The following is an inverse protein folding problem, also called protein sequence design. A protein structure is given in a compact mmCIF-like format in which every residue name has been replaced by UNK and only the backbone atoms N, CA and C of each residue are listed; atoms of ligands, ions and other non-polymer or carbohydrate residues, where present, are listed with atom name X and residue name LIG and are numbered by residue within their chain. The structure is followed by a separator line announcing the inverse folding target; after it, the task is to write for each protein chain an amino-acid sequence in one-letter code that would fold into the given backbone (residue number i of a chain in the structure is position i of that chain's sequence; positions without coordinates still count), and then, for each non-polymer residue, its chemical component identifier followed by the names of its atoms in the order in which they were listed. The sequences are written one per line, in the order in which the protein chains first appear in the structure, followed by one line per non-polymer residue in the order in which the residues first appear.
data_IF_484957737991
#
_entry.id   IF_484957737991
#
_cell.length_a   1.000
_cell.length_b   1.000
_cell.length_c   1.000
_cell.angle_alpha   90.00
_cell.angle_beta   90.00
_cell.angle_gamma   90.00
#
_symmetry.space_group_name_H-M   'P 1'
#
loop_
_entity.id
_entity.type
_entity.pdbx_description
1 polymer ?
#
# COMPACT_ATOMS: atom_id res chain seq x y z
N UNK A 1 16.88 -5.96 4.92
CA UNK A 1 17.34 -4.49 5.69
C UNK A 1 15.23 -5.13 5.73
N UNK A 2 14.72 -5.54 6.59
CA UNK A 2 13.02 -5.15 6.84
C UNK A 2 12.74 -4.08 7.18
N UNK A 3 12.01 -3.42 6.44
CA UNK A 3 12.02 -1.79 6.71
C UNK A 3 10.73 -1.57 7.82
N UNK A 4 9.98 -2.45 7.93
CA UNK A 4 9.29 -2.39 8.83
C UNK A 4 8.84 -4.11 9.71
N UNK A 5 8.98 -4.18 11.26
CA UNK A 5 9.05 -5.19 11.46
C UNK A 5 7.43 -6.18 10.70
N UNK A 6 6.84 -6.01 9.91
CA UNK A 6 5.57 -6.51 9.37
C UNK A 6 5.81 -7.40 8.84
N UNK A 7 5.71 -8.76 9.58
CA UNK A 7 6.26 -10.06 8.81
C UNK A 7 5.15 -10.71 7.88
N UNK A 8 4.33 -9.79 7.32
CA UNK A 8 3.09 -10.22 6.74
C UNK A 8 2.69 -9.25 5.61
N UNK A 9 3.42 -8.45 5.12
CA UNK A 9 3.01 -7.55 4.15
C UNK A 9 4.16 -7.65 2.89
N UNK A 10 4.65 -8.87 2.94
CA UNK A 10 6.03 -9.19 2.10
C UNK A 10 5.69 -8.96 0.25
N UNK A 11 4.03 -9.33 0.12
CA UNK A 11 3.51 -9.07 -1.17
C UNK A 11 2.01 -8.59 -0.71
N UNK A 12 1.53 -7.47 -1.29
CA UNK A 12 0.15 -7.03 -1.23
C UNK A 12 -0.51 -6.91 -3.08
N UNK A 13 -1.52 -7.70 -3.14
CA UNK A 13 -2.05 -7.36 -4.15
C UNK A 13 -3.39 -6.44 -3.76
N UNK A 14 -3.51 -5.60 -4.48
CA UNK A 14 -4.63 -4.41 -4.32
C UNK A 14 -5.67 -4.78 -5.40
N UNK A 15 -6.87 -4.75 -5.48
CA UNK A 15 -7.63 -4.67 -6.80
C UNK A 15 -8.42 -3.82 -6.70
N UNK A 16 -8.27 -2.87 -7.44
CA UNK A 16 -9.24 -1.69 -7.50
C UNK A 16 -10.56 -1.94 -8.32
N UNK A 17 -11.77 -1.43 -8.14
CA UNK A 17 -13.12 -1.34 -8.63
C UNK A 17 -13.04 -1.59 -10.80
N UNK A 18 -12.73 -0.82 -11.12
CA UNK A 18 -12.12 -1.34 -12.87
C UNK A 18 -11.27 -2.30 -12.97
N UNK A 19 -10.85 -3.81 -12.19
CA UNK A 19 -10.41 -4.72 -12.08
C UNK A 19 -9.03 -4.59 -12.21
N UNK A 20 -8.41 -3.35 -12.39
CA UNK A 20 -6.74 -3.18 -12.06
C UNK A 20 -6.17 -3.54 -10.87
N UNK A 21 -5.38 -4.88 -10.80
CA UNK A 21 -4.55 -5.50 -10.07
C UNK A 21 -3.05 -4.53 -9.65
N UNK A 22 -2.89 -3.94 -8.85
CA UNK A 22 -1.68 -3.38 -8.19
C UNK A 22 -0.78 -4.40 -7.10
N UNK A 23 0.31 -4.75 -7.83
CA UNK A 23 0.88 -5.64 -6.90
C UNK A 23 2.25 -5.10 -6.51
N UNK A 24 2.52 -5.47 -4.86
CA UNK A 24 3.52 -4.37 -3.85
C UNK A 24 4.34 -5.31 -3.47
N UNK A 25 5.66 -5.30 -3.49
CA UNK A 25 6.25 -5.99 -2.65
C UNK A 25 6.53 -5.07 -1.78
N UNK A 26 7.31 -5.88 -0.51
CA UNK A 26 8.10 -4.46 0.90
C UNK A 26 9.47 -3.93 0.21
N UNK A 27 10.33 -4.95 -0.34
CA UNK A 27 11.41 -4.36 -1.24
C UNK A 27 11.08 -3.30 -2.34
N UNK A 28 9.95 -3.33 -3.15
CA UNK A 28 9.54 -1.60 -3.99
C UNK A 28 9.31 -0.35 -3.01
N UNK A 29 8.84 -0.45 -1.93
CA UNK A 29 8.18 0.57 -1.18
C UNK A 29 9.00 1.74 -1.15
N UNK A 30 10.48 1.39 -1.12
CA UNK A 30 11.50 2.89 -1.77
C UNK A 30 11.72 2.90 -2.71
N UNK A 31 11.31 2.57 -3.64
CA UNK A 31 11.06 2.63 -5.32
C UNK A 31 9.87 3.26 -5.95
N UNK A 32 8.71 2.81 -4.80
CA UNK A 32 7.44 3.93 -5.05
C UNK A 32 7.64 5.04 -5.75
N UNK A 33 7.37 5.44 -6.91
CA UNK A 33 6.99 7.02 -6.78
C UNK A 33 5.99 7.82 -6.09
N UNK A 34 6.43 8.88 -5.44
CA UNK A 34 5.44 9.56 -5.00
C UNK A 34 3.93 9.47 -5.29
N UNK A 35 3.76 9.74 -6.60
CA UNK A 35 2.51 9.33 -6.86
C UNK A 35 2.24 8.30 -7.43
N UNK A 36 2.65 7.43 -7.44
CA UNK A 36 2.29 5.60 -7.34
C UNK A 36 1.41 5.92 -5.52
N UNK A 37 2.50 6.30 -4.63
CA UNK A 37 2.08 6.21 -2.95
C UNK A 37 0.43 7.00 -2.92
N UNK A 38 0.54 8.86 -3.97
CA UNK A 38 -0.68 9.43 -3.84
C UNK A 38 -2.16 8.62 -3.75
N UNK A 39 -1.67 7.99 -4.93
CA UNK A 39 -3.14 7.32 -6.21
C UNK A 39 -3.57 6.05 -4.80
N UNK A 40 -2.35 5.14 -4.39
CA UNK A 40 -2.74 4.32 -3.39
C UNK A 40 -3.29 5.09 -2.24
N UNK A 41 -3.15 5.87 -1.89
CA UNK A 41 -3.69 6.47 -0.54
C UNK A 41 -4.71 7.33 -1.00
N UNK A 42 -5.11 8.02 -2.01
CA UNK A 42 -6.42 7.71 -2.67
C UNK A 42 -7.42 6.75 -2.42
N UNK A 43 -6.82 5.63 -3.39
CA UNK A 43 -7.90 4.26 -3.06
C UNK A 43 -7.85 3.92 -2.19
N UNK A 44 -7.33 3.79 -0.56
CA UNK A 44 -7.27 3.70 0.40
C UNK A 44 -8.69 4.55 1.24
N UNK A 45 -8.07 5.73 1.13
CA UNK A 45 -9.51 7.14 1.24
C UNK A 45 -10.77 6.76 0.73
N UNK A 46 -10.83 6.27 -0.59
CA UNK A 46 -12.15 6.23 -0.96
C UNK A 46 -12.53 4.71 -0.55
N UNK A 47 -12.10 3.58 -0.05
CA UNK A 47 -12.29 2.28 0.56
C UNK A 47 -13.04 1.66 -1.03
N UNK A 48 -11.98 1.87 -1.55
CA UNK A 48 -12.20 1.39 -3.54
C UNK A 48 -11.59 -0.14 -3.48
N UNK A 49 -11.26 -0.40 -2.24
CA UNK A 49 -10.43 -1.82 -2.02
C UNK A 49 -11.22 -2.81 -1.79
N UNK A 50 -11.79 -3.68 -2.56
CA UNK A 50 -13.07 -4.64 -2.06
C UNK A 50 -12.34 -5.84 -1.87
N UNK A 51 -10.84 -5.97 -2.02
CA UNK A 51 -10.41 -7.04 -2.12
C UNK A 51 -9.97 -7.57 -0.81
N UNK A 52 -9.30 -6.74 -0.26
CA UNK A 52 -8.48 -6.79 1.28
C UNK A 52 -9.38 -6.30 2.80
N UNK A 53 -9.07 -7.55 3.40
CA UNK A 53 -9.21 -7.33 4.86
C UNK A 53 -8.71 -5.27 5.50
N UNK A 54 -9.99 -4.79 6.06
CA UNK A 54 -9.89 -3.72 7.09
C UNK A 54 -8.77 -3.90 7.81
N UNK A 55 -8.18 -4.54 7.97
CA UNK A 55 -6.87 -4.59 9.43
C UNK A 55 -5.80 -4.27 8.37
N UNK A 56 -5.25 -4.70 7.35
CA UNK A 56 -4.78 -4.77 6.18
C UNK A 56 -4.81 -3.39 5.80
N UNK A 57 -5.78 -3.10 5.42
CA UNK A 57 -6.32 -1.28 5.03
C UNK A 57 -5.07 -0.13 5.74
N UNK A 58 -5.84 -0.79 7.15
CA UNK A 58 -4.83 0.47 7.85
C UNK A 58 -3.73 0.51 8.31
N UNK A 59 -2.75 -1.03 8.48
CA UNK A 59 -1.59 -0.91 8.02
C UNK A 59 -1.02 -0.75 7.12
N UNK A 60 -1.32 -0.99 5.72
CA UNK A 60 -0.24 0.32 4.56
C UNK A 60 -0.76 1.33 4.57
N UNK A 61 -2.27 2.17 5.27
CA UNK A 61 -2.13 3.43 5.06
C UNK A 61 -1.27 4.05 5.83
N UNK A 62 -1.27 3.11 7.34
CA UNK A 62 0.10 3.86 8.33
C UNK A 62 1.41 3.85 7.62
N UNK A 63 1.68 2.73 7.04
CA UNK A 63 3.34 2.23 6.10
C UNK A 63 3.20 3.70 4.83
N UNK A 64 2.69 3.35 4.16
CA UNK A 64 2.39 4.63 3.15
C UNK A 64 2.15 6.31 3.61
N UNK A 65 2.10 6.05 4.67
CA UNK A 65 2.24 7.90 5.44
C UNK A 65 3.08 7.85 6.13
N UNK A 66 3.75 6.17 6.51
CA UNK A 66 5.52 6.99 7.28
C UNK A 66 6.47 6.96 5.79
N UNK A 67 6.01 6.57 5.10
CA UNK A 67 6.92 6.70 3.63
C UNK A 67 6.80 7.93 3.24
N UNK A 68 5.48 8.85 2.80
CA UNK A 68 5.77 9.82 2.41
C UNK A 68 6.20 11.18 3.31
N UNK A 69 6.23 11.04 4.76
CA UNK A 69 6.74 11.63 5.47
C UNK A 69 8.21 11.45 5.46
N UNK A 70 8.88 10.66 5.46
CA UNK A 70 10.14 11.08 5.02
C UNK A 70 11.57 10.83 4.31
N UNK A 71 10.31 11.07 2.95
CA UNK A 71 10.68 11.62 1.32
C UNK A 71 10.85 12.97 1.63
#
# INVERSE_FOLDING_TARGET
MKWYDYGYLEEIEVRREDQQLYKFKEGEFPRLHLHDIEDMLVLLVQKKLSNIERDVIFDLGVALRMLTRRT
#
